data_IF_643972577310
#
_entry.id   IF_643972577310
#
_cell.length_a   1.000
_cell.length_b   1.000
_cell.length_c   1.000
_cell.angle_alpha   90.00
_cell.angle_beta   90.00
_cell.angle_gamma   90.00
#
_symmetry.space_group_name_H-M   'P 1'
#
loop_
_entity.id
_entity.type
_entity.pdbx_description
1 polymer ?
#
# COMPACT_ATOMS: atom_id res chain seq x y z
N UNK A 1 0.90 0.02 -10.63
CA UNK A 1 1.89 0.02 -9.95
C UNK A 1 3.11 -0.39 -10.29
N UNK A 2 2.75 -2.15 -10.97
CA UNK A 2 3.77 -3.28 -11.27
C UNK A 2 4.04 -3.01 -12.84
N UNK A 3 3.52 -2.35 -13.49
CA UNK A 3 4.02 -1.50 -14.86
C UNK A 3 5.09 0.04 -14.56
N UNK A 4 4.99 0.50 -13.68
CA UNK A 4 6.05 1.50 -13.44
C UNK A 4 7.22 1.08 -12.22
N UNK A 5 6.88 -0.41 -11.84
CA UNK A 5 8.38 -0.85 -10.98
C UNK A 5 8.85 -1.22 -12.16
N UNK A 6 8.54 -2.06 -13.11
CA UNK A 6 9.35 -2.67 -13.73
C UNK A 6 10.45 -1.86 -14.47
N UNK A 7 10.10 -0.38 -14.80
CA UNK A 7 11.36 0.27 -15.02
C UNK A 7 12.13 1.22 -13.84
N UNK A 8 11.82 0.93 -12.92
CA UNK A 8 12.11 1.48 -11.57
C UNK A 8 13.56 1.24 -10.76
N UNK A 9 14.47 2.43 -11.25
CA UNK A 9 16.00 1.95 -11.01
C UNK A 9 16.44 1.05 -9.54
N UNK A 10 15.39 1.43 -8.24
CA UNK A 10 15.38 0.69 -7.47
C UNK A 10 14.61 -0.10 -6.36
N UNK A 11 13.42 -0.17 -7.11
CA UNK A 11 12.57 -0.94 -6.15
C UNK A 11 12.65 -2.12 -7.42
N UNK A 12 12.03 -3.23 -6.71
CA UNK A 12 12.07 -4.56 -7.48
C UNK A 12 11.04 -5.42 -6.87
N UNK A 13 9.79 -5.79 -7.19
CA UNK A 13 8.60 -6.29 -7.09
C UNK A 13 9.66 -8.01 -6.17
N UNK A 14 9.42 -8.02 -5.07
CA UNK A 14 9.99 -8.83 -4.41
C UNK A 14 8.67 -10.19 -4.12
N UNK A 15 7.59 -9.66 -3.62
CA UNK A 15 6.29 -10.54 -3.27
C UNK A 15 5.33 -9.65 -4.04
N UNK A 16 4.23 -10.49 -4.34
CA UNK A 16 3.11 -9.90 -4.78
C UNK A 16 2.06 -10.64 -4.45
N UNK A 17 0.87 -10.00 -3.19
CA UNK A 17 0.24 -10.65 -2.29
C UNK A 17 -2.14 -10.42 -3.06
N UNK A 18 -1.90 -11.37 -2.89
CA UNK A 18 -4.21 -10.91 -3.48
C UNK A 18 -4.66 -12.33 -3.06
N UNK A 19 -6.13 -12.47 -2.41
CA UNK A 19 -6.98 -13.15 -1.92
C UNK A 19 -7.22 -13.89 -2.97
N UNK A 20 -8.24 -13.71 -4.00
CA UNK A 20 -8.58 -14.42 -4.84
C UNK A 20 -8.12 -14.90 -6.43
N UNK A 21 -6.72 -14.36 -6.24
CA UNK A 21 -5.68 -14.54 -7.63
C UNK A 21 -4.18 -15.21 -6.78
N UNK A 22 -4.42 -15.85 -5.33
CA UNK A 22 -3.29 -16.35 -5.06
C UNK A 22 -2.74 -18.06 -5.65
N UNK A 23 -1.88 -18.30 -5.87
CA UNK A 23 -1.36 -19.58 -6.36
C UNK A 23 -0.81 -19.11 -8.31
N UNK A 24 -1.36 -18.37 -8.72
CA UNK A 24 -1.36 -17.80 -9.84
C UNK A 24 -0.23 -17.10 -10.51
N UNK A 25 0.86 -17.42 -11.57
CA UNK A 25 1.97 -16.14 -11.98
C UNK A 25 1.31 -15.08 -12.57
N UNK A 26 1.94 -14.11 -12.21
CA UNK A 26 1.56 -12.31 -12.23
C UNK A 26 1.16 -12.11 -13.67
N UNK A 27 2.03 -12.98 -14.90
CA UNK A 27 1.78 -12.96 -16.30
C UNK A 27 0.31 -13.54 -16.29
N UNK A 28 0.02 -14.74 -15.85
CA UNK A 28 -1.73 -14.94 -16.18
C UNK A 28 -2.86 -13.89 -15.59
N UNK A 29 -2.46 -13.18 -14.39
CA UNK A 29 -3.37 -12.50 -13.96
C UNK A 29 -3.59 -11.15 -14.52
N UNK A 30 -2.05 -10.48 -14.97
CA UNK A 30 -1.99 -9.20 -15.52
C UNK A 30 -0.69 -9.68 -16.90
N UNK A 31 -1.13 -9.84 -17.74
CA UNK A 31 -0.74 -10.09 -19.26
C UNK A 31 0.32 -9.21 -19.26
N UNK A 32 -0.08 -7.85 -19.41
CA UNK A 32 0.90 -6.49 -19.75
C UNK A 32 1.87 -6.67 -18.80
N UNK A 33 2.35 -7.24 -17.98
CA UNK A 33 3.56 -7.55 -17.10
C UNK A 33 3.92 -8.95 -17.22
N UNK A 34 3.52 -9.65 -17.57
CA UNK A 34 4.32 -10.93 -17.64
C UNK A 34 6.25 -10.87 -18.15
N UNK A 35 6.50 -10.11 -19.26
CA UNK A 35 7.57 -10.36 -19.86
C UNK A 35 8.82 -9.71 -18.62
N UNK A 36 7.84 -8.73 -17.80
CA UNK A 36 8.87 -7.92 -16.78
C UNK A 36 9.01 -9.14 -15.19
N UNK A 37 8.14 -10.05 -15.20
CA UNK A 37 8.11 -10.87 -13.80
C UNK A 37 7.51 -11.94 -14.08
N UNK A 38 8.59 -13.03 -14.73
CA UNK A 38 7.85 -14.34 -15.10
C UNK A 38 8.36 -14.76 -14.41
N UNK A 39 8.77 -14.67 -12.89
CA UNK A 39 8.97 -15.96 -12.02
C UNK A 39 7.88 -15.28 -10.82
N UNK A 40 7.59 -14.18 -10.96
CA UNK A 40 6.60 -13.85 -9.43
C UNK A 40 5.06 -14.49 -9.75
N UNK A 41 4.69 -14.72 -8.71
CA UNK A 41 3.43 -15.51 -8.27
C UNK A 41 3.07 -14.72 -7.21
N UNK A 42 1.21 -14.69 -7.63
CA UNK A 42 0.86 -13.86 -6.66
C UNK A 42 0.37 -15.01 -5.28
N UNK A 43 0.49 -14.74 -4.10
CA UNK A 43 0.96 -15.58 -2.89
C UNK A 43 -0.25 -14.73 -1.89
N UNK A 44 -0.91 -15.53 -0.90
CA UNK A 44 -1.71 -15.33 0.36
C UNK A 44 -1.10 -14.53 1.43
N UNK A 45 -1.65 -13.25 1.16
CA UNK A 45 -0.82 -12.13 2.38
C UNK A 45 -0.92 -12.73 3.62
N UNK A 46 0.09 -12.63 4.14
CA UNK A 46 0.30 -13.25 5.33
C UNK A 46 1.78 -12.23 6.50
N UNK A 47 1.00 -12.19 7.69
CA UNK A 47 2.29 -11.25 8.52
C UNK A 47 3.94 -12.08 8.49
N UNK A 48 3.75 -13.36 8.28
CA UNK A 48 5.36 -14.08 8.00
C UNK A 48 5.78 -14.12 7.09
N UNK A 49 5.02 -13.54 5.42
CA UNK A 49 5.54 -13.23 4.65
C UNK A 49 6.12 -12.02 4.17
N UNK A 50 6.16 -11.38 5.25
CA UNK A 50 6.46 -9.64 5.05
C UNK A 50 8.52 -9.83 5.53
N UNK A 51 8.63 -11.20 5.59
CA UNK A 51 10.25 -11.12 5.98
C UNK A 51 11.39 -10.56 4.56
N UNK A 52 12.08 -10.06 5.15
CA UNK A 52 12.59 -9.60 3.70
C UNK A 52 12.40 -8.79 2.67
N UNK A 53 11.26 -7.70 3.09
CA UNK A 53 10.10 -6.52 2.34
C UNK A 53 10.70 -5.57 3.06
N UNK A 54 11.43 -4.40 2.07
CA UNK A 54 11.89 -3.57 2.45
C UNK A 54 10.80 -2.02 2.43
N UNK A 55 9.93 -2.27 2.30
CA UNK A 55 8.91 -1.39 1.48
C UNK A 55 7.23 -2.47 1.20
N UNK A 56 6.73 -1.79 1.44
CA UNK A 56 4.83 -2.14 1.21
C UNK A 56 4.10 -1.07 0.41
N UNK A 57 3.41 -1.92 -0.65
CA UNK A 57 2.73 -0.85 -1.09
C UNK A 57 1.15 -1.67 -0.93
N UNK A 58 0.31 -1.22 -0.34
CA UNK A 58 -1.49 -1.88 -0.34
C UNK A 58 -2.21 -1.02 -1.55
N UNK A 59 -2.41 -1.80 -1.96
CA UNK A 59 -3.71 -1.09 -3.38
C UNK A 59 -5.10 -2.43 -2.61
N UNK A 60 -5.52 -1.79 -1.75
CA UNK A 60 -6.68 -3.03 -1.53
C UNK A 60 -7.98 -1.74 -1.48
N UNK A 61 -9.39 -2.83 -1.41
CA UNK A 61 -10.55 -1.93 -1.40
C UNK A 61 -10.46 -1.34 0.38
N UNK A 62 -11.59 -0.56 -0.10
CA UNK A 62 -12.05 0.49 1.58
C UNK A 62 -11.78 -0.15 2.88
N UNK A 63 -11.35 -0.03 3.70
CA UNK A 63 -11.38 -0.66 4.63
C UNK A 63 -10.31 -1.57 5.04
N UNK A 64 -9.78 -2.02 4.22
CA UNK A 64 -8.68 -3.24 4.13
C UNK A 64 -7.35 -3.15 4.98
N UNK A 65 -6.74 -1.44 4.34
CA UNK A 65 -5.54 -1.26 4.50
C UNK A 65 -5.36 -0.95 5.83
N UNK A 66 -6.64 -1.00 7.32
CA UNK A 66 -6.54 -0.57 8.24
C UNK A 66 -6.21 -1.71 9.29
N UNK A 67 -6.79 -2.50 8.83
CA UNK A 67 -6.40 -4.20 8.86
C UNK A 67 -4.70 -4.60 9.04
N UNK A 68 -4.21 -4.38 7.65
CA UNK A 68 -2.93 -4.88 7.69
C UNK A 68 -1.69 -3.66 8.15
N UNK A 69 -2.16 -2.59 8.18
CA UNK A 69 -1.20 -0.78 8.20
C UNK A 69 -0.49 -1.52 9.75
N UNK A 70 -1.40 -1.97 11.06
CA UNK A 70 -0.34 -2.05 12.20
C UNK A 70 0.74 -3.18 12.40
N UNK A 71 0.17 -4.24 11.91
CA UNK A 71 1.54 -5.03 12.09
C UNK A 71 2.37 -4.90 10.86
N UNK A 72 2.55 -4.15 9.88
CA UNK A 72 3.42 -3.36 8.94
C UNK A 72 4.30 -2.69 9.74
N UNK A 73 4.08 -1.63 10.22
CA UNK A 73 4.10 -0.49 10.74
C UNK A 73 4.70 -1.21 11.94
N UNK A 74 4.50 -1.77 12.85
CA UNK A 74 5.22 -2.31 13.81
C UNK A 74 6.80 -3.23 13.75
N UNK A 75 6.39 -3.53 12.95
CA UNK A 75 7.76 -4.37 12.05
C UNK A 75 8.84 -3.09 11.53
N UNK A 76 8.60 -1.74 11.26
CA UNK A 76 8.85 -0.87 11.45
C UNK A 76 9.56 -0.76 9.24
N UNK A 77 8.66 -1.38 8.86
CA UNK A 77 8.42 -1.49 7.60
C UNK A 77 7.54 -0.50 6.70
N UNK A 78 8.69 0.58 6.12
CA UNK A 78 8.09 1.72 5.25
C UNK A 78 6.59 1.49 4.76
N UNK A 79 5.46 2.20 4.67
CA UNK A 79 4.47 1.48 3.95
C UNK A 79 3.54 2.43 3.12
N UNK A 80 2.81 1.97 2.06
CA UNK A 80 2.50 3.19 0.91
C UNK A 80 0.85 2.71 0.83
N UNK A 81 0.06 3.23 1.71
CA UNK A 81 -0.97 2.99 1.18
C UNK A 81 -1.89 3.90 -0.21
N UNK A 82 -2.10 2.58 -1.32
CA UNK A 82 -3.10 3.60 -2.29
C UNK A 82 -4.64 3.48 -2.13
N UNK A 83 -4.48 2.79 -0.97
CA UNK A 83 -6.32 3.39 -0.86
C UNK A 83 -6.70 4.92 -0.06
N UNK A 84 -8.35 4.66 0.50
CA UNK A 84 -8.38 6.27 0.82
C UNK A 84 -8.02 5.84 2.48
N UNK A 85 -8.03 4.88 3.24
CA UNK A 85 -7.86 4.57 4.80
C UNK A 85 -6.98 5.49 5.55
N UNK A 86 -6.12 5.94 4.85
CA UNK A 86 -5.20 6.54 5.74
C UNK A 86 -5.20 8.43 5.28
N UNK A 87 -6.15 9.14 4.04
CA UNK A 87 -5.79 10.89 3.84
C UNK A 87 -6.07 11.33 4.93
N UNK A 88 -7.16 10.80 5.72
CA UNK A 88 -7.84 12.13 6.66
C UNK A 88 -6.77 11.79 7.97
N UNK A 89 -6.96 13.01 8.45
CA UNK A 89 -6.33 12.69 9.69
C UNK A 89 -7.09 12.83 11.03
N UNK A 90 -8.04 12.75 10.65
CA UNK A 90 -9.42 12.73 11.83
C UNK A 90 -10.43 11.84 11.63
N UNK A 91 -10.09 10.47 12.70
CA UNK A 91 -11.32 9.59 12.96
C UNK A 91 -12.64 10.15 12.82
N UNK A 92 -12.93 10.94 13.33
CA UNK A 92 -14.66 11.64 13.30
C UNK A 92 -14.78 11.75 12.12
N UNK A 93 -13.96 12.82 11.17
CA UNK A 93 -14.21 13.05 9.70
C UNK A 93 -14.01 11.67 8.74
N UNK A 94 -13.30 10.77 8.95
CA UNK A 94 -13.28 9.53 8.40
C UNK A 94 -14.66 9.07 8.31
N UNK A 95 -15.25 8.84 9.76
CA UNK A 95 -16.94 8.22 9.96
C UNK A 95 -17.56 8.92 9.28
N UNK A 96 -17.26 10.61 9.28
CA UNK A 96 -18.45 11.23 8.78
C UNK A 96 -18.90 11.01 6.85
N UNK A 97 -17.44 11.34 6.70
CA UNK A 97 -17.40 10.99 4.94
C UNK A 97 -17.39 9.54 4.56
N UNK A 98 -16.97 8.51 5.45
CA UNK A 98 -17.02 7.11 4.97
C UNK A 98 -17.98 6.48 5.73
N UNK A 99 -18.56 6.88 6.10
CA UNK A 99 -19.83 6.13 6.73
C UNK A 99 -19.80 5.15 8.00
N UNK A 100 -18.30 4.86 8.24
CA UNK A 100 -17.90 3.93 8.96
C UNK A 100 -16.89 4.34 9.77
N UNK A 101 -16.18 4.23 11.44
CA UNK A 101 -15.80 4.42 12.21
C UNK A 101 -14.28 3.49 11.82
N UNK A 102 -13.01 4.02 11.79
CA UNK A 102 -11.53 4.02 11.81
C UNK A 102 -11.47 2.77 12.15
N UNK A 103 -11.00 1.99 11.84
CA UNK A 103 -10.86 0.57 12.65
C UNK A 103 -9.19 0.69 13.10
N UNK A 104 -8.31 1.47 13.01
CA UNK A 104 -6.57 1.93 13.83
C UNK A 104 -6.76 3.32 13.65
N UNK A 105 -7.41 4.15 14.51
CA UNK A 105 -7.12 5.44 13.88
C UNK A 105 -5.96 6.16 14.62
N UNK A 106 -5.26 5.61 15.61
CA UNK A 106 -4.44 5.87 16.48
C UNK A 106 -3.18 6.04 15.31
N UNK A 107 -2.96 5.26 14.18
CA UNK A 107 -2.29 5.31 13.03
C UNK A 107 -2.45 6.65 12.31
N UNK A 108 -3.24 7.40 12.27
CA UNK A 108 -4.24 8.41 11.20
C UNK A 108 -2.77 9.34 11.51
N UNK A 109 -2.43 10.05 12.95
CA UNK A 109 -1.61 10.76 12.68
C UNK A 109 -0.14 10.59 12.13
N UNK A 110 0.02 9.18 11.87
CA UNK A 110 1.54 8.59 11.30
C UNK A 110 1.33 8.92 9.64
N UNK A 111 0.72 9.12 9.11
CA UNK A 111 0.72 9.07 7.88
C UNK A 111 0.37 10.50 7.41
N UNK A 112 1.67 10.78 6.28
CA UNK A 112 1.77 11.89 5.49
C UNK A 112 0.79 11.61 4.06
N UNK A 113 0.18 12.89 3.93
CA UNK A 113 -0.50 12.82 2.62
C UNK A 113 0.44 12.97 1.37
N UNK A 114 0.36 12.13 0.84
CA UNK A 114 1.28 11.53 -0.79
C UNK A 114 0.61 12.34 -2.01
N UNK A 115 1.27 13.54 -1.78
CA UNK A 115 1.49 14.41 -3.10
C UNK A 115 2.83 15.22 -2.72
N UNK A 116 4.05 14.34 -3.30
CA UNK A 116 5.26 14.74 -3.87
C UNK A 116 5.62 16.18 -4.06
N UNK A 117 4.62 16.65 -4.54
CA UNK A 117 4.70 18.12 -4.66
C UNK A 117 4.27 19.28 -4.13
N UNK A 118 3.53 19.07 -3.05
CA UNK A 118 3.96 19.38 -1.55
C UNK A 118 4.28 19.24 -0.52
N UNK A 119 4.58 17.81 -0.17
CA UNK A 119 5.20 17.14 0.86
C UNK A 119 6.34 16.67 0.64
N UNK A 120 7.36 17.21 -0.21
CA UNK A 120 8.42 16.17 -0.97
C UNK A 120 9.06 15.95 0.21
N UNK A 121 9.58 16.78 1.26
CA UNK A 121 10.70 16.78 2.31
C UNK A 121 9.98 16.00 3.45
N UNK A 122 8.64 16.04 3.67
CA UNK A 122 8.02 15.41 4.90
C UNK A 122 7.62 13.65 4.23
N UNK A 123 7.77 13.63 2.84
CA UNK A 123 7.69 12.09 2.43
C UNK A 123 8.91 11.61 2.42
N UNK A 124 10.31 12.10 2.49
CA UNK A 124 11.86 11.92 2.51
C UNK A 124 11.70 10.50 3.69
N UNK A 125 10.86 11.56 5.37
CA UNK A 125 11.41 11.07 6.20
C UNK A 125 10.20 10.44 6.98
N UNK A 126 9.16 9.99 5.88
CA UNK A 126 7.94 9.11 6.55
C UNK A 126 8.46 7.94 6.54
N UNK A 127 8.00 7.01 7.43
CA UNK A 127 7.32 5.72 7.19
C UNK A 127 6.12 5.08 6.80
N UNK A 128 5.26 6.32 6.66
CA UNK A 128 3.62 5.72 6.35
C UNK A 128 3.02 6.64 5.28
N UNK A 129 2.46 6.69 4.19
CA UNK A 129 2.43 7.60 2.88
C UNK A 129 0.89 6.85 3.05
N UNK A 130 0.08 7.95 2.77
CA UNK A 130 -1.16 7.59 1.97
C UNK A 130 -1.12 8.92 1.01
N UNK A 131 -1.53 7.62 -0.25
CA UNK A 131 -1.43 8.32 -1.73
C UNK A 131 -2.52 9.47 -2.12
N UNK A 132 -2.62 10.24 -2.56
CA UNK A 132 -3.04 10.96 -3.09
C UNK A 132 -4.33 10.62 -3.87
N UNK A 133 -5.65 10.88 -3.80
CA UNK A 133 -6.78 10.38 -4.25
C UNK A 133 -6.53 10.96 -6.20
N UNK A 134 -7.25 10.00 -6.82
CA UNK A 134 -7.31 10.39 -8.51
C UNK A 134 -8.27 11.39 -8.70
N UNK A 135 -9.00 11.95 -7.58
CA UNK A 135 -10.12 13.09 -8.34
C UNK A 135 -9.78 14.25 -6.91
N UNK A 136 -8.98 14.40 -5.92
CA UNK A 136 -8.57 15.59 -5.40
C UNK A 136 -7.46 16.04 -5.89
N UNK A 137 -6.63 15.78 -6.95
CA UNK A 137 -5.13 15.98 -7.13
C UNK A 137 -5.21 16.78 -8.24
#
# INVERSE_FOLDING_TARGET
LLRLLAGHPQLVPARLFGDSKAGHPVGAVHPHVAAAYPALTVERYGEATLAEVDLVFAALPHGESQKIAPGILDRGIPFVDLGADFRLSSAADYERWYGEPHQAPDLLGRFVYGIPELNRETIRSAQAIAAAGCYPT
#
